data_IF_823996824426
#
_entry.id   IF_823996824426
#
_cell.length_a   1.000
_cell.length_b   1.000
_cell.length_c   1.000
_cell.angle_alpha   90.00
_cell.angle_beta   90.00
_cell.angle_gamma   90.00
#
_symmetry.space_group_name_H-M   'P 1'
#
loop_
_entity.id
_entity.type
_entity.pdbx_description
1 polymer ?
#
# COMPACT_ATOMS: atom_id res chain seq x y z
N UNK A 1 -22.46 8.63 -13.37
CA UNK A 1 -21.74 9.20 -14.23
C UNK A 1 -20.72 8.94 -14.07
N UNK A 2 -19.96 7.58 -14.12
CA UNK A 2 -18.81 6.80 -13.60
C UNK A 2 -17.81 6.25 -15.31
N UNK A 3 -18.13 6.26 -16.21
CA UNK A 3 -17.62 5.61 -17.34
C UNK A 3 -16.65 6.44 -17.62
N UNK A 4 -16.43 7.81 -17.85
CA UNK A 4 -15.26 8.52 -18.43
C UNK A 4 -13.87 8.46 -17.74
N UNK A 5 -13.71 7.39 -16.56
CA UNK A 5 -12.72 7.52 -16.10
C UNK A 5 -11.69 6.38 -16.17
N UNK A 6 -12.56 4.93 -16.29
CA UNK A 6 -12.09 4.18 -16.93
C UNK A 6 -11.43 3.87 -18.52
N UNK A 7 -12.49 4.63 -19.60
CA UNK A 7 -11.89 4.65 -20.94
C UNK A 7 -10.55 5.36 -20.75
N UNK A 8 -10.17 6.49 -20.25
CA UNK A 8 -8.77 6.68 -20.16
C UNK A 8 -7.85 6.01 -19.99
N UNK A 9 -8.35 4.71 -18.77
CA UNK A 9 -7.33 3.93 -18.50
C UNK A 9 -6.54 2.49 -19.66
N UNK A 10 -7.51 2.72 -20.88
CA UNK A 10 -7.73 1.27 -21.73
C UNK A 10 -6.66 2.24 -22.96
N UNK A 11 -6.59 3.26 -22.77
CA UNK A 11 -4.83 3.85 -23.93
C UNK A 11 -3.65 3.22 -23.56
N UNK A 12 -3.47 2.85 -22.37
CA UNK A 12 -2.33 2.68 -22.05
C UNK A 12 -2.00 1.36 -22.01
N UNK A 13 -2.91 0.42 -21.95
CA UNK A 13 -3.07 -1.16 -21.62
C UNK A 13 -2.07 -2.08 -23.12
N UNK A 14 -2.19 -0.74 -24.22
CA UNK A 14 -1.75 -1.54 -25.63
C UNK A 14 -0.46 -1.56 -25.92
N UNK A 15 0.35 -0.78 -24.74
CA UNK A 15 1.55 -0.07 -24.95
C UNK A 15 2.28 -1.14 -24.21
N UNK A 16 1.77 -1.55 -22.82
CA UNK A 16 2.34 -2.35 -21.59
C UNK A 16 2.14 -3.42 -22.48
N UNK A 17 1.63 -3.98 -22.93
CA UNK A 17 0.88 -5.58 -23.50
C UNK A 17 2.29 -6.40 -24.50
N UNK A 18 3.12 -4.91 -25.11
CA UNK A 18 4.13 -5.32 -25.72
C UNK A 18 5.64 -5.56 -25.07
N UNK A 19 5.40 -5.17 -23.64
CA UNK A 19 6.73 -5.04 -23.18
C UNK A 19 6.88 -6.36 -22.27
N UNK A 20 5.67 -6.83 -21.86
CA UNK A 20 5.85 -8.42 -21.07
C UNK A 20 6.55 -9.29 -21.21
N UNK A 21 7.77 -9.33 -22.42
CA UNK A 21 8.26 -10.57 -22.91
C UNK A 21 9.66 -10.47 -23.03
N UNK A 22 10.52 -10.05 -22.22
CA UNK A 22 12.06 -10.22 -22.66
C UNK A 22 12.42 -10.57 -21.19
N UNK A 23 12.89 -11.85 -21.29
CA UNK A 23 13.48 -12.32 -19.86
C UNK A 23 15.07 -11.59 -19.73
N UNK A 24 15.55 -10.81 -20.17
CA UNK A 24 17.10 -10.10 -19.92
C UNK A 24 17.11 -9.50 -18.73
N UNK A 25 16.14 -8.92 -18.16
CA UNK A 25 16.02 -8.00 -17.28
C UNK A 25 15.88 -8.78 -15.77
N UNK A 26 15.72 -9.50 -15.41
CA UNK A 26 15.55 -10.89 -14.80
C UNK A 26 16.11 -10.57 -12.54
N UNK A 27 17.36 -9.78 -13.31
CA UNK A 27 18.31 -9.66 -11.95
C UNK A 27 18.94 -8.21 -11.86
N UNK A 28 19.00 -7.36 -10.62
CA UNK A 28 19.41 -6.41 -10.38
C UNK A 28 20.42 -6.31 -8.40
N UNK A 29 21.85 -6.63 -8.72
CA UNK A 29 22.53 -6.32 -7.48
C UNK A 29 22.57 -4.97 -7.54
N UNK A 30 22.15 -4.36 -6.17
CA UNK A 30 23.29 -2.78 -5.93
C UNK A 30 21.77 -1.51 -5.52
N UNK A 31 20.58 -1.78 -5.93
CA UNK A 31 19.56 -1.01 -5.52
C UNK A 31 18.63 -0.85 -4.33
N UNK A 32 19.65 -0.50 -3.41
CA UNK A 32 18.98 0.24 -1.93
C UNK A 32 18.33 1.03 -1.99
N UNK A 33 17.23 1.16 -2.96
CA UNK A 33 15.82 1.79 -2.52
C UNK A 33 14.84 1.32 -1.79
N UNK A 34 14.93 1.46 -0.86
CA UNK A 34 14.30 1.29 0.71
C UNK A 34 14.36 2.54 1.50
N UNK A 35 12.58 2.68 1.03
CA UNK A 35 12.31 4.14 1.58
C UNK A 35 12.62 4.11 3.52
N UNK A 36 13.54 5.56 3.40
CA UNK A 36 13.88 5.53 4.81
C UNK A 36 13.11 5.48 6.08
N UNK A 37 13.55 4.87 7.27
CA UNK A 37 12.92 5.47 8.48
C UNK A 37 11.73 6.49 8.83
N UNK A 38 12.45 7.79 8.35
CA UNK A 38 11.97 8.93 8.35
C UNK A 38 10.63 9.15 7.34
N UNK A 39 10.28 8.80 6.66
CA UNK A 39 9.52 8.47 5.80
C UNK A 39 8.53 7.65 6.05
N UNK A 40 8.73 6.55 6.51
CA UNK A 40 7.29 5.61 7.40
C UNK A 40 7.41 6.78 8.97
N UNK A 41 7.70 7.67 9.48
CA UNK A 41 7.88 8.40 11.05
C UNK A 41 6.98 9.09 10.21
N UNK A 42 6.99 9.83 9.27
CA UNK A 42 6.23 11.12 8.82
C UNK A 42 4.42 10.25 8.14
N UNK A 43 4.66 9.42 7.90
CA UNK A 43 2.75 8.53 7.60
C UNK A 43 1.91 8.40 8.80
N UNK A 44 2.58 8.63 10.12
CA UNK A 44 2.24 8.03 11.51
C UNK A 44 0.80 9.16 11.85
N UNK A 45 0.81 10.34 11.60
CA UNK A 45 -0.05 11.18 11.56
C UNK A 45 -1.32 11.06 10.91
N UNK A 46 -0.98 10.84 9.68
CA UNK A 46 -2.06 9.94 8.92
C UNK A 46 -2.41 8.64 8.93
N UNK A 47 -1.66 8.12 9.31
CA UNK A 47 -2.46 6.64 9.71
C UNK A 47 -3.42 6.86 10.86
N UNK A 48 -2.95 7.58 12.10
CA UNK A 48 -3.34 7.93 13.02
C UNK A 48 -5.04 8.33 12.63
N UNK A 49 -4.54 9.38 12.15
CA UNK A 49 -6.43 10.58 11.94
C UNK A 49 -6.97 9.13 10.99
N UNK A 50 -6.53 8.68 10.16
CA UNK A 50 -7.13 7.76 9.13
C UNK A 50 -8.20 6.41 10.07
N UNK A 51 -7.40 6.24 10.85
CA UNK A 51 -7.29 4.83 11.96
C UNK A 51 -9.15 5.57 12.78
N UNK A 52 -8.93 6.66 13.58
CA UNK A 52 -9.85 7.40 14.34
C UNK A 52 -11.00 8.18 13.21
N UNK A 53 -10.94 8.12 12.25
CA UNK A 53 -11.89 8.66 11.05
C UNK A 53 -13.13 7.26 10.89
N UNK A 54 -12.25 5.71 10.67
CA UNK A 54 -12.49 4.44 10.44
C UNK A 54 -13.31 4.02 11.81
N UNK A 55 -12.89 4.45 12.76
CA UNK A 55 -13.01 4.44 13.95
C UNK A 55 -14.31 5.26 14.77
N UNK A 56 -14.48 6.07 14.26
CA UNK A 56 -16.21 7.13 14.67
C UNK A 56 -16.91 7.02 13.55
N UNK A 57 -17.18 5.88 12.58
CA UNK A 57 -18.02 5.97 11.71
C UNK A 57 -19.41 5.16 12.22
N UNK A 58 -21.07 5.47 11.87
CA UNK A 58 -21.66 5.35 12.40
C UNK A 58 -22.29 3.76 12.20
N UNK A 59 -22.54 3.24 13.24
CA UNK A 59 -22.23 1.65 12.49
C UNK A 59 -21.25 0.46 13.02
N UNK A 60 -20.14 1.14 12.77
CA UNK A 60 -19.13 0.72 13.00
C UNK A 60 -18.24 -0.02 11.89
N UNK A 61 -16.89 -0.28 11.68
CA UNK A 61 -16.22 -0.56 10.58
C UNK A 61 -15.81 -2.14 10.48
N UNK A 62 -16.00 -3.08 10.20
CA UNK A 62 -15.45 -4.33 10.52
C UNK A 62 -13.68 -4.36 10.69
N UNK A 63 -13.22 -4.97 11.42
CA UNK A 63 -11.20 -5.33 11.81
C UNK A 63 -11.27 -5.71 10.19
N UNK A 64 -11.88 -6.81 9.26
CA UNK A 64 -11.14 -6.64 8.26
C UNK A 64 -11.18 -5.34 7.28
N UNK A 65 -12.18 -4.71 7.30
CA UNK A 65 -12.64 -3.36 6.28
C UNK A 65 -11.44 -2.20 6.81
N UNK A 66 -11.27 -2.26 8.02
CA UNK A 66 -10.22 -1.49 8.68
C UNK A 66 -9.01 -1.89 8.20
N UNK A 67 -8.49 -2.97 8.44
CA UNK A 67 -7.27 -3.35 8.10
C UNK A 67 -6.98 -2.78 6.72
N UNK A 68 -8.21 -3.35 5.97
CA UNK A 68 -7.98 -3.05 4.54
C UNK A 68 -7.99 -1.50 4.12
N UNK A 69 -8.45 -0.80 4.60
CA UNK A 69 -8.42 0.37 4.18
C UNK A 69 -7.19 1.15 4.88
N UNK A 70 -7.04 1.07 5.69
CA UNK A 70 -5.79 1.67 6.57
C UNK A 70 -4.47 1.07 5.84
N UNK A 71 -4.33 0.04 5.22
CA UNK A 71 -3.12 -0.58 5.00
C UNK A 71 -2.89 0.05 3.10
N UNK A 72 -4.25 0.13 2.40
CA UNK A 72 -4.51 0.47 1.59
C UNK A 72 -3.89 2.40 1.21
N UNK A 73 -4.44 2.43 2.25
CA UNK A 73 -4.10 4.57 2.28
C UNK A 73 -2.50 4.48 2.82
N UNK A 74 -2.32 3.68 3.30
CA UNK A 74 -0.65 3.83 3.85
C UNK A 74 0.40 3.38 2.70
N UNK A 75 0.17 2.36 1.96
CA UNK A 75 1.12 2.35 1.06
C UNK A 75 0.43 3.22 0.12
N UNK A 76 -0.80 3.81 -0.48
CA UNK A 76 -0.82 4.85 -1.29
C UNK A 76 -0.11 5.98 -1.09
N UNK A 77 -0.14 6.25 0.51
CA UNK A 77 0.52 7.51 0.67
C UNK A 77 2.24 7.34 0.81
N UNK A 78 2.63 6.25 0.91
CA UNK A 78 3.75 5.92 0.73
C UNK A 78 4.73 6.28 -0.71
N UNK A 79 3.75 6.07 -1.43
CA UNK A 79 4.15 6.54 -3.47
C UNK A 79 3.60 7.94 -3.89
N UNK A 80 2.73 8.11 -3.13
CA UNK A 80 2.71 9.56 -3.66
C UNK A 80 1.06 9.43 -4.22
N UNK A 81 0.25 8.49 -3.73
CA UNK A 81 -1.10 8.35 -4.75
C UNK A 81 -1.99 9.31 -3.60
N UNK A 82 -2.45 10.11 -4.91
CA UNK A 82 -3.69 11.17 -4.11
C UNK A 82 -4.98 10.47 -3.11
N UNK A 83 -4.42 11.26 -2.27
CA UNK A 83 -6.12 11.08 -1.25
C UNK A 83 -7.72 10.27 -1.69
N UNK A 84 -7.71 11.18 -2.97
CA UNK A 84 -8.95 10.95 -3.54
C UNK A 84 -9.12 9.64 -4.09
N UNK A 85 -7.90 8.69 -4.67
CA UNK A 85 -8.01 7.83 -5.19
C UNK A 85 -7.76 6.48 -4.74
N UNK A 86 -7.76 6.74 -2.98
CA UNK A 86 -7.53 5.57 -2.01
C UNK A 86 -8.51 4.47 -2.35
N UNK A 87 -9.82 5.08 -2.26
CA UNK A 87 -10.46 3.72 -2.16
C UNK A 87 -10.95 3.27 -3.60
N UNK A 88 -10.67 3.86 -4.47
CA UNK A 88 -10.44 2.63 -5.93
C UNK A 88 -8.97 2.05 -6.02
N UNK A 89 -7.51 2.31 -5.04
CA UNK A 89 -6.71 1.44 -4.93
C UNK A 89 -6.85 0.80 -4.06
N UNK A 90 -7.76 0.74 -2.78
CA UNK A 90 -8.10 -0.48 -1.81
C UNK A 90 -8.66 -1.43 -2.98
N UNK A 91 -9.82 -1.17 -3.93
CA UNK A 91 -10.48 -2.35 -4.41
C UNK A 91 -9.63 -3.28 -5.52
N UNK A 92 -8.62 -2.06 -6.39
CA UNK A 92 -7.36 -2.66 -7.39
C UNK A 92 -6.33 -3.35 -6.53
N UNK A 93 -6.44 -2.95 -5.52
CA UNK A 93 -5.32 -3.83 -4.53
C UNK A 93 -5.50 -5.45 -4.12
N UNK A 94 -7.08 -5.50 -3.26
CA UNK A 94 -7.96 -6.42 -3.27
C UNK A 94 -7.80 -7.43 -4.59
N UNK A 95 -8.37 -7.10 -5.67
CA UNK A 95 -8.65 -7.88 -6.59
C UNK A 95 -7.05 -8.48 -6.93
N UNK A 96 -6.08 -7.48 -7.07
CA UNK A 96 -4.61 -7.74 -7.64
C UNK A 96 -4.10 -8.46 -6.78
N UNK A 97 -4.01 -8.87 -5.57
CA UNK A 97 -3.94 -9.69 -4.34
C UNK A 97 -4.83 -11.17 -3.67
N UNK A 98 -5.94 -11.23 -4.60
CA UNK A 98 -7.23 -11.82 -4.53
C UNK A 98 -6.35 -13.81 -4.88
N UNK A 99 -5.34 -13.77 -5.47
CA UNK A 99 -4.77 -15.00 -5.89
C UNK A 99 -3.67 -15.40 -4.62
N UNK A 100 -3.39 -14.87 -3.84
CA UNK A 100 -3.13 -15.03 -2.74
C UNK A 100 -4.00 -15.28 -1.30
N UNK A 101 -5.04 -15.19 -1.54
CA UNK A 101 -6.02 -15.94 -0.76
C UNK A 101 -6.60 -17.59 -1.15
N UNK A 102 -7.19 -17.54 -0.61
CA UNK A 102 -7.57 -19.33 -0.61
C UNK A 102 -8.47 -19.76 -2.21
N UNK A 103 -8.89 -18.71 -2.52
CA UNK A 103 -9.57 -19.15 -3.83
C UNK A 103 -9.38 -18.15 -5.22
N UNK A 104 -8.30 -18.08 -5.63
CA UNK A 104 -7.68 -17.54 -6.84
C UNK A 104 -8.68 -17.10 -7.76
N UNK A 105 -9.10 -15.91 -8.23
CA UNK A 105 -9.53 -15.64 -9.55
C UNK A 105 -8.16 -15.25 -10.36
N UNK A 106 -7.95 -15.71 -11.30
CA UNK A 106 -6.45 -15.16 -12.34
C UNK A 106 -7.02 -14.06 -13.07
N UNK A 107 -7.97 -14.07 -13.60
CA UNK A 107 -8.89 -13.26 -14.46
C UNK A 107 -8.83 -11.68 -13.76
N UNK A 108 -9.65 -11.86 -12.53
CA UNK A 108 -9.61 -10.31 -11.99
C UNK A 108 -8.52 -10.03 -11.12
N UNK A 109 -7.60 -10.75 -10.93
CA UNK A 109 -5.96 -10.25 -10.79
C UNK A 109 -5.07 -9.71 -11.64
N UNK A 110 -5.30 -10.18 -12.92
CA UNK A 110 -4.38 -9.51 -14.22
C UNK A 110 -5.19 -8.22 -14.17
N UNK A 111 -6.73 -8.12 -14.40
CA UNK A 111 -6.61 -6.74 -14.87
C UNK A 111 -6.45 -5.84 -13.61
N UNK A 112 -6.67 -6.06 -12.68
CA UNK A 112 -5.96 -5.16 -11.57
C UNK A 112 -5.21 -4.99 -11.55
N UNK A 113 -3.76 -5.79 -12.00
CA UNK A 113 -2.61 -5.40 -11.71
C UNK A 113 -2.52 -4.71 -13.19
N UNK A 114 -3.38 -4.64 -14.26
CA UNK A 114 -2.93 -3.69 -15.38
C UNK A 114 -3.65 -2.33 -14.63
N UNK A 115 -4.22 -2.22 -14.50
CA UNK A 115 -5.21 -0.64 -13.86
C UNK A 115 -4.06 0.11 -12.53
N UNK A 116 -3.64 -0.92 -11.78
CA UNK A 116 -2.50 0.01 -11.01
C UNK A 116 -1.24 0.10 -11.97
N UNK A 117 -0.84 -0.89 -12.72
CA UNK A 117 0.57 -0.36 -13.84
C UNK A 117 0.26 0.48 -14.51
N UNK A 118 -0.82 1.09 -15.29
CA UNK A 118 -1.34 2.21 -15.93
C UNK A 118 -1.49 3.24 -14.94
N UNK A 119 -2.09 3.22 -13.84
CA UNK A 119 -2.45 4.76 -12.38
C UNK A 119 -0.99 4.94 -12.10
N UNK A 120 0.14 3.73 -12.20
CA UNK A 120 1.51 4.06 -11.67
C UNK A 120 2.46 4.55 -12.86
N UNK A 121 1.92 4.59 -14.32
CA UNK A 121 2.73 5.74 -15.68
C UNK A 121 2.11 6.95 -15.36
N UNK A 122 0.64 7.04 -15.16
CA UNK A 122 0.90 8.79 -14.95
C UNK A 122 1.10 9.23 -13.79
N UNK A 123 1.03 8.67 -12.42
CA UNK A 123 1.69 9.00 -11.36
C UNK A 123 3.23 9.37 -11.65
N UNK A 124 4.26 8.52 -12.16
CA UNK A 124 5.51 8.91 -12.93
C UNK A 124 5.72 10.10 -13.70
N UNK A 125 4.93 10.52 -14.91
CA UNK A 125 4.67 11.03 -15.58
C UNK A 125 4.89 12.47 -15.05
N UNK A 126 3.59 12.36 -14.02
CA UNK A 126 3.48 13.67 -13.14
C UNK A 126 4.28 14.07 -12.63
N UNK A 127 5.28 12.95 -11.65
CA UNK A 127 5.89 13.48 -10.78
C UNK A 127 7.51 13.53 -11.35
N UNK A 128 7.90 13.14 -12.79
CA UNK A 128 8.71 13.45 -13.80
C UNK A 128 8.90 15.05 -13.65
N UNK A 129 7.61 15.88 -14.04
CA UNK A 129 7.53 17.05 -14.01
C UNK A 129 7.26 18.12 -12.88
N UNK A 130 6.65 17.26 -11.87
CA UNK A 130 6.57 17.76 -9.93
C UNK A 130 6.93 16.66 -9.35
N UNK A 131 7.99 16.55 -8.90
CA UNK A 131 8.87 15.76 -7.96
C UNK A 131 8.09 15.79 -6.55
N UNK A 132 7.74 14.67 -5.64
CA UNK A 132 7.19 15.31 -4.22
C UNK A 132 8.09 14.53 -3.23
N UNK A 133 7.71 14.47 -2.31
CA UNK A 133 8.70 13.74 -1.17
C UNK A 133 7.71 11.63 -1.27
N UNK A 134 7.76 11.35 -1.83
CA UNK A 134 7.51 10.05 -2.44
C UNK A 134 8.14 8.54 -3.15
N UNK A 135 7.96 7.52 -2.62
CA UNK A 135 8.65 6.72 -3.42
C UNK A 135 9.12 6.52 -4.55
N UNK A 136 8.26 7.05 -5.34
CA UNK A 136 7.89 7.35 -7.12
C UNK A 136 8.68 8.62 -7.32
N UNK A 137 8.89 9.35 -6.15
CA UNK A 137 9.83 10.83 -7.08
C UNK A 137 11.35 9.99 -6.48
N UNK A 138 11.10 9.37 -5.52
CA UNK A 138 13.00 8.89 -5.11
C UNK A 138 13.46 7.67 -6.21
N UNK A 139 12.52 6.98 -6.54
CA UNK A 139 13.04 5.98 -7.68
C UNK A 139 13.69 6.65 -9.29
N UNK A 140 12.42 7.70 -9.49
CA UNK A 140 12.54 8.90 -10.51
C UNK A 140 14.48 9.72 -10.02
N UNK A 141 14.27 9.86 -9.18
CA UNK A 141 15.94 10.77 -8.80
C UNK A 141 17.61 9.80 -8.54
N UNK A 142 16.72 8.62 -9.01
CA UNK A 142 17.99 7.47 -9.08
C UNK A 142 18.10 6.91 -10.31
N UNK A 143 17.73 8.22 -11.28
CA UNK A 143 18.12 7.75 -12.69
C UNK A 143 17.57 6.74 -13.63
N UNK A 144 16.83 5.73 -12.82
CA UNK A 144 16.35 4.45 -13.17
C UNK A 144 15.51 4.60 -14.79
N UNK A 145 15.92 3.64 -15.35
CA UNK A 145 14.88 3.44 -16.46
C UNK A 145 13.15 3.72 -16.17
N UNK A 146 12.50 4.29 -16.60
CA UNK A 146 10.73 3.97 -16.51
C UNK A 146 9.77 2.88 -16.26
N UNK A 147 10.15 2.09 -16.91
CA UNK A 147 10.26 0.91 -16.52
C UNK A 147 10.68 0.06 -15.38
N UNK A 148 11.80 0.19 -14.80
CA UNK A 148 11.91 -0.24 -13.49
C UNK A 148 11.42 1.07 -12.63
N UNK A 149 10.95 1.95 -12.67
CA UNK A 149 10.43 2.88 -11.61
C UNK A 149 9.11 2.17 -11.54
N UNK A 150 8.60 1.70 -12.42
CA UNK A 150 6.83 1.48 -12.52
C UNK A 150 7.33 -0.27 -12.03
N UNK A 151 7.94 -0.79 -12.40
CA UNK A 151 7.96 -2.17 -11.42
C UNK A 151 8.85 -2.46 -10.15
N UNK A 152 9.02 -1.50 -9.60
CA UNK A 152 9.45 -1.10 -8.11
C UNK A 152 8.43 -0.89 -7.37
N UNK A 153 7.90 0.65 -8.17
CA UNK A 153 6.48 1.15 -7.34
C UNK A 153 5.85 0.29 -7.48
N UNK A 154 5.42 -0.35 -8.51
CA UNK A 154 4.22 -1.70 -7.99
C UNK A 154 4.27 -2.68 -6.92
N UNK A 155 5.51 -3.36 -7.20
CA UNK A 155 5.86 -4.26 -6.07
C UNK A 155 6.38 -3.77 -4.68
N UNK A 156 6.28 -2.58 -4.19
CA UNK A 156 6.22 -1.37 -3.43
C UNK A 156 4.80 -1.26 -2.55
N UNK A 157 3.84 -1.56 -3.37
CA UNK A 157 2.77 -0.93 -3.90
C UNK A 157 2.20 -2.01 -2.81
N UNK A 158 2.14 -3.36 -3.49
CA UNK A 158 1.44 -4.51 -3.26
C UNK A 158 2.53 -4.78 -1.96
N UNK A 159 3.34 -5.29 -1.91
CA UNK A 159 4.08 -5.76 -0.59
C UNK A 159 3.53 -4.60 0.82
N UNK A 160 3.17 -3.50 0.51
CA UNK A 160 3.41 -3.00 1.57
C UNK A 160 1.91 -2.75 2.13
N UNK A 161 1.18 -2.88 0.92
CA UNK A 161 -0.33 -3.75 1.34
C UNK A 161 -0.91 -4.48 2.10
N UNK A 162 0.17 -5.55 1.45
CA UNK A 162 -0.45 -7.20 1.93
C UNK A 162 0.36 -7.44 3.54
N UNK A 163 1.45 -6.90 4.03
CA UNK A 163 1.97 -6.80 4.92
C UNK A 163 0.85 -5.95 5.94
N UNK A 164 1.24 -4.44 5.39
CA UNK A 164 0.59 -4.21 6.70
C UNK A 164 -0.90 -4.66 6.68
N UNK A 165 -2.00 -4.74 6.00
CA UNK A 165 -3.57 -5.45 5.94
C UNK A 165 -3.09 -6.67 6.88
N UNK A 166 -2.58 -7.76 6.62
CA UNK A 166 -1.93 -8.96 7.55
C UNK A 166 -2.02 -8.66 8.79
N UNK A 167 -1.18 -7.34 8.92
CA UNK A 167 -0.55 -7.23 10.53
C UNK A 167 -1.01 -6.37 11.13
N UNK A 168 -2.44 -5.58 10.75
CA UNK A 168 -3.16 -5.03 11.29
C UNK A 168 -4.73 -5.48 11.69
N UNK A 169 -4.69 -6.43 10.68
CA UNK A 169 -6.01 -7.94 10.64
C UNK A 169 -5.31 -8.81 12.26
N UNK A 170 -4.14 -8.82 12.01
CA UNK A 170 -3.85 -9.62 13.16
C UNK A 170 -3.57 -8.93 14.71
N UNK A 171 -3.53 -7.53 14.82
CA UNK A 171 -3.08 -6.49 15.67
C UNK A 171 -5.25 -6.65 16.34
N UNK A 172 -5.82 -5.97 15.01
CA UNK A 172 -7.25 -5.69 15.99
C UNK A 172 -7.09 -7.33 15.79
N UNK A 173 -7.51 -8.44 16.06
CA UNK A 173 -8.15 -9.86 16.57
C UNK A 173 -7.51 -9.86 17.50
N UNK A 174 -6.25 -9.72 17.84
CA UNK A 174 -5.47 -9.70 19.11
C UNK A 174 -6.17 -8.97 20.21
N UNK A 175 -6.61 -8.00 20.15
CA UNK A 175 -7.65 -6.88 20.95
C UNK A 175 -5.83 -6.56 21.70
N UNK A 176 -6.46 -5.37 22.39
CA UNK A 176 -5.40 -4.63 23.04
C UNK A 176 -4.68 -5.12 24.52
N UNK A 177 -3.37 -5.86 24.12
CA UNK A 177 -2.86 -6.27 24.76
C UNK A 177 -2.48 -6.00 25.88
N UNK A 178 -2.77 -6.56 27.06
CA UNK A 178 -2.81 -6.27 28.72
C UNK A 178 -0.76 -6.05 28.95
N UNK A 179 -0.31 -5.06 28.95
CA UNK A 179 1.14 -5.47 29.29
C UNK A 179 1.48 -6.59 30.33
N UNK A 180 1.86 -7.53 29.84
CA UNK A 180 2.74 -8.16 30.98
C UNK A 180 3.59 -9.37 30.09
N UNK A 181 4.83 -9.17 29.49
CA UNK A 181 6.24 -9.51 29.61
C UNK A 181 7.16 -8.56 29.47
N UNK A 182 8.19 -7.90 30.37
CA UNK A 182 9.14 -7.41 30.25
C UNK A 182 10.02 -8.11 29.82
N UNK A 183 10.76 -8.46 28.76
CA UNK A 183 11.42 -9.21 28.04
C UNK A 183 11.62 -9.70 26.94
N UNK A 184 10.83 -9.49 25.75
CA UNK A 184 11.38 -9.90 24.47
C UNK A 184 12.77 -8.72 24.15
N UNK A 185 13.45 -9.01 23.50
CA UNK A 185 14.70 -7.77 23.07
C UNK A 185 13.96 -7.64 21.78
N UNK A 186 14.02 -5.94 21.61
CA UNK A 186 13.74 -5.41 20.70
C UNK A 186 14.56 -6.02 19.47
N UNK A 187 14.43 -6.80 18.34
CA UNK A 187 15.06 -7.10 17.00
C UNK A 187 14.87 -5.72 16.16
N UNK A 188 16.17 -5.54 15.49
CA UNK A 188 16.12 -4.46 14.91
C UNK A 188 15.30 -5.19 13.32
N UNK A 189 13.93 -5.28 13.71
CA UNK A 189 13.72 -5.49 12.05
C UNK A 189 13.41 -4.04 11.57
N UNK A 190 14.52 -4.34 10.33
CA UNK A 190 14.20 -3.69 8.99
C UNK A 190 12.95 -2.20 9.05
N UNK A 191 13.02 -1.56 8.09
CA UNK A 191 11.69 -0.85 7.28
C UNK A 191 10.41 -0.98 7.39
N UNK A 192 9.94 -2.85 7.06
CA UNK A 192 8.71 -3.21 7.01
C UNK A 192 8.19 -3.09 8.14
N UNK A 193 9.02 -3.56 8.86
CA UNK A 193 9.00 -3.87 10.72
C UNK A 193 8.73 -2.67 11.11
N UNK A 194 8.91 -1.65 11.18
CA UNK A 194 8.78 -0.29 11.50
C UNK A 194 7.54 0.22 11.30
N UNK A 195 7.27 -0.01 9.70
CA UNK A 195 6.02 0.54 9.14
C UNK A 195 4.56 -0.25 9.34
N UNK A 196 5.00 -1.96 9.51
CA UNK A 196 3.47 -2.57 10.24
C UNK A 196 3.09 -2.73 11.52
N UNK A 197 4.41 -2.47 12.53
CA UNK A 197 3.94 -2.07 14.19
C UNK A 197 3.15 -0.48 14.05
N UNK A 198 4.04 0.07 13.18
CA UNK A 198 3.19 1.70 13.33
C UNK A 198 1.82 1.96 12.58
N UNK A 199 1.18 1.13 11.78
CA UNK A 199 0.07 0.87 11.54
C UNK A 199 -0.73 0.15 12.18
N UNK A 200 -0.46 -1.32 12.30
CA UNK A 200 -0.96 -1.88 13.31
C UNK A 200 -1.08 -1.30 14.48
N UNK A 201 -0.26 -0.55 15.21
CA UNK A 201 -0.52 0.53 16.67
C UNK A 201 -1.72 1.42 16.04
N UNK A 202 -1.58 2.26 15.05
CA UNK A 202 -2.56 3.01 15.33
C UNK A 202 -4.24 2.40 14.97
N UNK A 203 -3.92 1.35 14.54
CA UNK A 203 -5.37 0.95 14.36
C UNK A 203 -6.05 -0.11 15.87
N UNK A 204 -4.94 -0.56 16.29
CA UNK A 204 -5.18 -0.97 17.99
C UNK A 204 -5.80 0.26 18.98
N UNK A 205 -5.10 1.23 18.59
CA UNK A 205 -5.42 2.47 19.76
C UNK A 205 -6.90 3.16 18.97
N UNK A 206 -7.35 2.85 18.12
CA UNK A 206 -8.32 3.61 17.33
C UNK A 206 -9.60 2.46 17.91
N UNK A 207 -9.26 1.34 18.04
CA UNK A 207 -10.06 0.31 17.92
C UNK A 207 -10.74 0.46 19.36
N UNK A 208 -9.53 0.44 20.44
CA UNK A 208 -9.43 0.05 21.89
C UNK A 208 -10.34 1.53 22.66
N UNK A 209 -10.15 2.80 22.31
CA UNK A 209 -10.95 3.75 21.97
C UNK A 209 -12.69 4.15 21.61
N UNK A 210 -13.05 3.25 20.88
CA UNK A 210 -14.73 3.19 20.66
C UNK A 210 -14.92 2.36 22.21
N UNK A 211 -14.59 1.63 22.82
CA UNK A 211 -15.47 1.04 23.85
C UNK A 211 -15.93 -0.22 23.30
N UNK A 212 -15.58 -0.86 22.47
CA UNK A 212 -15.92 -2.03 22.06
C UNK A 212 -15.40 -3.25 22.07
N UNK A 213 -14.25 -3.28 23.18
CA UNK A 213 -13.39 -4.17 23.70
C UNK A 213 -13.91 -4.83 24.91
N UNK A 214 -14.58 -5.03 25.18
CA UNK A 214 -15.71 -5.62 26.26
C UNK A 214 -16.78 -6.73 26.19
#
# INVERSE_FOLDING_TARGET
MTGGRVERYSSVTEQAARMRNDPAEAFVPGASVVPGHERVEALRPCVERMAEELASQEGGVSPAEVARLLAAMAAGKLLGVPERDRDALADWLDDATAHLDTHPDAEAGADAGELIEGYLAELVEVRSCRPGDDLISDLLRAELPETQVLRLGQAALTAAYVLARAEIAAALQAGPRTTSEPGEPAQPGGLGGAFERMVAAAAVRAWAGTGMGR
#
